data_IF_202313210625
#
_entry.id   IF_202313210625
#
_cell.length_a   1.000
_cell.length_b   1.000
_cell.length_c   1.000
_cell.angle_alpha   90.00
_cell.angle_beta   90.00
_cell.angle_gamma   90.00
#
_symmetry.space_group_name_H-M   'P 1'
#
loop_
_entity.id
_entity.type
_entity.pdbx_description
1 polymer ?
#
# COMPACT_ATOMS: atom_id res chain seq x y z
N UNK A 1 10.39 -29.45 -10.99
CA UNK A 1 9.60 -28.37 -9.93
C UNK A 1 8.47 -29.21 -9.69
N UNK A 2 7.58 -28.71 -8.76
CA UNK A 2 6.32 -29.15 -7.46
C UNK A 2 5.71 -28.51 -8.25
N UNK A 3 4.50 -29.49 -8.68
CA UNK A 3 3.44 -28.93 -9.39
C UNK A 3 2.14 -29.29 -7.93
N UNK A 4 2.32 -28.52 -6.95
CA UNK A 4 1.72 -28.93 -5.63
C UNK A 4 0.20 -28.15 -6.22
N UNK A 5 -1.10 -28.81 -5.53
CA UNK A 5 -2.34 -27.85 -5.75
C UNK A 5 -2.42 -26.97 -4.05
N UNK A 6 -3.55 -26.55 -3.82
CA UNK A 6 -3.92 -25.54 -2.93
C UNK A 6 -2.90 -24.51 -2.92
N UNK A 7 -1.57 -23.93 -3.95
CA UNK A 7 -0.87 -22.70 -4.07
C UNK A 7 -1.27 -21.72 -3.66
N UNK A 8 -2.67 -21.07 -3.70
CA UNK A 8 -3.31 -19.97 -3.49
C UNK A 8 -4.54 -19.87 -1.83
N UNK A 9 -3.79 -18.81 -1.09
CA UNK A 9 -4.91 -18.82 -0.42
C UNK A 9 -5.54 -17.02 -0.57
N UNK A 10 -7.18 -17.25 -0.07
CA UNK A 10 -7.61 -16.28 -0.56
C UNK A 10 -7.86 -15.40 1.02
N UNK A 11 -7.89 -13.82 1.02
CA UNK A 11 -8.86 -13.66 1.69
C UNK A 11 -10.05 -12.59 1.74
N UNK A 12 -11.04 -12.90 2.66
CA UNK A 12 -12.21 -12.16 2.32
C UNK A 12 -13.15 -11.98 3.80
N UNK A 13 -13.40 -10.65 3.40
CA UNK A 13 -14.52 -9.94 4.49
C UNK A 13 -15.68 -10.54 4.61
N UNK A 14 -15.99 -11.14 4.89
CA UNK A 14 -17.69 -12.16 4.76
C UNK A 14 -18.37 -12.42 3.32
N UNK A 15 -19.19 -11.74 3.02
CA UNK A 15 -19.33 -12.25 1.70
C UNK A 15 -19.15 -10.68 0.43
N UNK A 16 -18.32 -10.40 1.22
CA UNK A 16 -17.53 -9.10 0.34
C UNK A 16 -16.31 -9.68 -0.74
N UNK A 17 -16.07 -9.20 -1.75
CA UNK A 17 -15.41 -9.12 -2.76
C UNK A 17 -13.51 -9.64 -2.30
N UNK A 18 -13.04 -10.67 -2.55
CA UNK A 18 -11.76 -11.12 -2.17
C UNK A 18 -10.91 -9.44 -2.17
N UNK A 19 -10.27 -9.70 -0.93
CA UNK A 19 -9.45 -8.61 -0.88
C UNK A 19 -8.01 -8.51 -1.49
N UNK A 20 -7.86 -9.59 -1.24
CA UNK A 20 -6.16 -10.19 -1.21
C UNK A 20 -6.15 -11.65 -1.63
N UNK A 21 -5.21 -11.95 -2.25
CA UNK A 21 -4.25 -13.62 -2.19
C UNK A 21 -3.05 -13.23 -1.76
N UNK A 22 -3.01 -14.83 -1.41
CA UNK A 22 -1.53 -15.08 -0.81
C UNK A 22 -1.51 -16.73 -1.18
N UNK A 23 -0.08 -16.35 -2.62
CA UNK A 23 0.29 -17.64 -2.98
C UNK A 23 1.84 -18.15 -2.17
N UNK A 24 1.95 -19.27 -2.49
CA UNK A 24 3.22 -20.14 -1.94
C UNK A 24 3.82 -20.86 -3.15
N UNK A 25 3.88 -19.97 -4.74
CA UNK A 25 4.10 -20.35 -5.85
C UNK A 25 5.84 -20.19 -5.74
N UNK A 26 6.90 -21.01 -6.30
CA UNK A 26 8.08 -20.50 -6.73
C UNK A 26 8.36 -20.35 -8.04
N UNK A 27 8.67 -19.33 -8.53
CA UNK A 27 9.25 -18.47 -9.96
C UNK A 27 8.57 -19.89 -10.90
N UNK A 28 8.46 -20.48 -11.26
CA UNK A 28 8.34 -20.74 -12.85
C UNK A 28 7.89 -22.36 -12.68
N UNK A 29 6.74 -23.18 -12.94
CA UNK A 29 6.13 -24.70 -12.93
C UNK A 29 7.35 -25.20 -14.17
N UNK A 30 7.98 -24.24 -15.66
CA UNK A 30 8.26 -25.14 -16.70
C UNK A 30 9.81 -24.54 -16.45
N UNK A 31 10.28 -25.79 -17.28
CA UNK A 31 11.77 -25.74 -17.29
C UNK A 31 12.35 -24.02 -18.06
N UNK A 32 13.22 -24.01 -18.11
CA UNK A 32 13.70 -22.96 -18.93
C UNK A 32 14.02 -22.57 -20.20
N UNK A 33 13.93 -23.63 -20.74
CA UNK A 33 13.78 -23.72 -22.39
C UNK A 33 12.37 -23.77 -23.05
N UNK A 34 11.40 -24.03 -21.91
CA UNK A 34 10.28 -23.87 -23.16
C UNK A 34 9.62 -22.11 -22.40
N UNK A 35 10.13 -21.58 -21.05
CA UNK A 35 9.72 -20.08 -21.27
C UNK A 35 10.36 -19.19 -22.19
N UNK A 36 12.21 -19.67 -22.19
CA UNK A 36 12.39 -18.66 -23.21
C UNK A 36 12.06 -19.14 -24.83
N UNK A 37 11.13 -20.22 -25.15
CA UNK A 37 11.16 -20.08 -26.35
C UNK A 37 9.35 -19.66 -26.37
N UNK A 38 8.39 -19.42 -25.19
CA UNK A 38 7.16 -19.30 -25.11
C UNK A 38 7.30 -17.17 -25.23
N UNK A 39 8.39 -17.01 -24.32
CA UNK A 39 8.80 -15.23 -24.71
C UNK A 39 9.02 -14.82 -26.11
N UNK A 40 9.97 -15.74 -26.84
CA UNK A 40 10.23 -15.72 -28.21
C UNK A 40 8.87 -15.54 -28.85
N UNK A 41 8.20 -16.81 -28.89
CA UNK A 41 6.95 -16.70 -29.48
C UNK A 41 6.31 -15.52 -29.38
N UNK A 42 5.91 -15.12 -28.28
CA UNK A 42 5.15 -13.99 -27.47
C UNK A 42 5.53 -12.47 -28.63
N UNK A 43 7.07 -12.53 -28.46
CA UNK A 43 7.45 -11.04 -29.20
C UNK A 43 7.88 -11.46 -30.48
N UNK A 44 7.57 -12.57 -31.00
CA UNK A 44 7.80 -12.53 -32.64
C UNK A 44 5.92 -12.88 -33.13
N UNK A 45 5.04 -12.64 -31.86
CA UNK A 45 3.61 -13.07 -32.53
C UNK A 45 3.53 -10.85 -32.19
N UNK A 46 3.78 -10.49 -31.61
CA UNK A 46 3.28 -9.13 -30.79
C UNK A 46 4.52 -8.25 -31.24
N UNK A 47 5.45 -8.01 -32.40
CA UNK A 47 6.39 -7.08 -32.45
C UNK A 47 6.28 -5.90 -32.00
N UNK A 48 5.29 -4.99 -32.31
CA UNK A 48 5.21 -3.62 -31.71
C UNK A 48 4.89 -3.46 -29.68
N UNK A 49 5.05 -4.59 -29.84
CA UNK A 49 4.39 -4.91 -27.87
C UNK A 49 5.84 -5.51 -27.06
N UNK A 50 5.99 -4.42 -26.11
CA UNK A 50 7.13 -4.49 -24.82
C UNK A 50 7.34 -6.10 -24.60
N UNK A 51 8.22 -6.79 -23.95
CA UNK A 51 8.34 -7.84 -23.19
C UNK A 51 9.39 -7.87 -22.41
N UNK A 52 9.08 -7.58 -21.09
CA UNK A 52 9.94 -7.42 -20.08
C UNK A 52 10.20 -8.90 -19.06
N UNK A 53 11.30 -9.67 -19.36
CA UNK A 53 11.57 -10.54 -18.52
C UNK A 53 11.85 -10.80 -17.45
N UNK A 54 11.26 -10.86 -16.31
CA UNK A 54 11.08 -10.95 -15.10
C UNK A 54 12.47 -12.00 -14.36
N UNK A 55 13.75 -12.26 -14.04
CA UNK A 55 14.82 -12.72 -13.79
C UNK A 55 14.92 -12.93 -12.16
N UNK A 56 15.51 -14.19 -11.91
CA UNK A 56 15.63 -14.32 -10.71
C UNK A 56 16.74 -15.47 -10.56
N UNK A 57 18.22 -15.82 -10.69
CA UNK A 57 19.35 -16.76 -10.92
C UNK A 57 20.40 -16.60 -9.09
N UNK A 58 20.76 -17.56 -8.96
CA UNK A 58 21.76 -17.67 -7.90
C UNK A 58 22.69 -16.59 -7.95
N UNK A 59 23.05 -15.67 -6.96
CA UNK A 59 24.46 -14.35 -6.93
C UNK A 59 25.68 -14.60 -7.20
N UNK A 60 25.76 -15.12 -8.43
CA UNK A 60 27.02 -15.20 -8.49
C UNK A 60 26.93 -14.62 -10.32
N UNK A 61 27.99 -14.36 -10.89
CA UNK A 61 28.10 -13.15 -11.87
C UNK A 61 27.88 -14.09 -13.40
N UNK A 62 28.73 -15.44 -13.19
CA UNK A 62 28.43 -15.97 -14.09
C UNK A 62 26.86 -16.85 -14.21
N UNK A 63 26.04 -16.98 -13.36
CA UNK A 63 24.81 -16.77 -13.69
C UNK A 63 23.40 -16.15 -14.23
N UNK A 64 24.87 -14.71 -13.62
CA UNK A 64 23.70 -13.49 -14.45
C UNK A 64 24.15 -13.45 -15.80
N UNK A 65 25.12 -13.32 -16.37
CA UNK A 65 25.59 -13.37 -17.59
C UNK A 65 24.88 -14.15 -18.34
N UNK A 66 24.52 -15.58 -17.86
CA UNK A 66 24.36 -16.43 -18.60
C UNK A 66 22.72 -16.09 -19.02
N UNK A 67 22.07 -16.10 -17.90
CA UNK A 67 20.62 -15.19 -18.18
C UNK A 67 20.12 -14.35 -19.21
N UNK A 68 21.01 -13.60 -18.87
CA UNK A 68 20.98 -12.12 -19.59
C UNK A 68 20.93 -12.34 -21.02
N UNK A 69 22.38 -13.57 -21.41
CA UNK A 69 22.28 -13.95 -22.62
C UNK A 69 21.06 -14.19 -23.25
N UNK A 70 20.75 -15.34 -22.46
CA UNK A 70 19.62 -16.67 -22.99
C UNK A 70 18.06 -15.10 -23.07
N UNK A 71 17.95 -15.13 -22.44
CA UNK A 71 16.60 -14.06 -22.43
C UNK A 71 16.86 -12.82 -23.88
N UNK A 72 18.37 -11.78 -23.94
CA UNK A 72 18.24 -11.44 -25.33
C UNK A 72 18.04 -12.06 -26.49
N UNK A 73 18.57 -13.22 -26.56
CA UNK A 73 18.19 -14.39 -27.36
C UNK A 73 16.73 -14.65 -27.72
N UNK A 74 15.87 -14.08 -26.71
CA UNK A 74 14.57 -14.38 -27.33
C UNK A 74 13.69 -13.14 -28.08
N UNK A 75 15.01 -12.23 -28.27
CA UNK A 75 13.89 -10.93 -28.37
C UNK A 75 13.50 -10.03 -27.62
N UNK A 76 13.71 -10.15 -26.00
CA UNK A 76 12.89 -9.32 -25.15
C UNK A 76 13.66 -8.17 -25.18
N UNK A 77 12.53 -7.29 -24.38
CA UNK A 77 12.83 -6.10 -24.76
C UNK A 77 13.40 -5.27 -23.58
N UNK A 78 13.17 -5.99 -22.63
CA UNK A 78 13.80 -5.66 -21.21
C UNK A 78 14.00 -6.42 -19.79
N UNK A 79 14.34 -6.76 -18.86
CA UNK A 79 15.07 -7.77 -17.92
C UNK A 79 14.60 -6.69 -16.65
N UNK A 80 13.72 -7.59 -15.65
CA UNK A 80 12.84 -6.75 -14.83
C UNK A 80 13.81 -8.00 -13.42
N UNK A 81 15.03 -7.64 -12.35
CA UNK A 81 15.51 -8.49 -11.87
C UNK A 81 14.69 -8.32 -10.55
N UNK A 82 14.34 -10.06 -10.31
CA UNK A 82 13.23 -10.14 -9.16
C UNK A 82 14.17 -10.06 -7.88
N UNK A 83 14.41 -9.08 -7.31
CA UNK A 83 14.98 -9.22 -5.85
C UNK A 83 13.67 -9.01 -4.49
N UNK A 84 12.56 -9.54 -5.18
CA UNK A 84 11.38 -9.92 -3.64
C UNK A 84 10.30 -11.22 -3.58
N UNK A 85 11.26 -12.26 -4.28
CA UNK A 85 10.29 -13.21 -3.81
C UNK A 85 10.80 -14.02 -2.94
N UNK A 86 9.93 -13.90 -1.92
CA UNK A 86 9.73 -14.55 -0.75
C UNK A 86 9.89 -15.78 -0.12
N UNK A 87 10.06 -16.69 -1.48
CA UNK A 87 9.50 -18.12 -1.43
C UNK A 87 11.16 -18.71 -1.48
N UNK A 88 11.68 -19.51 -0.06
CA UNK A 88 12.61 -20.53 -0.24
C UNK A 88 13.71 -20.65 -1.12
N UNK A 89 14.05 -19.17 -1.71
CA UNK A 89 15.09 -19.18 -2.34
C UNK A 89 16.39 -18.50 -1.81
N UNK A 90 15.99 -17.56 -0.30
CA UNK A 90 16.73 -16.90 0.74
C UNK A 90 18.38 -17.75 1.09
N UNK A 91 17.39 -18.95 1.31
CA UNK A 91 18.61 -19.92 1.68
C UNK A 91 19.59 -20.42 0.34
N UNK A 92 19.86 -19.87 -0.54
CA UNK A 92 20.67 -19.96 -1.53
C UNK A 92 20.69 -18.61 -1.99
N UNK A 93 20.67 -17.19 -1.31
CA UNK A 93 20.92 -16.22 -1.53
C UNK A 93 20.44 -15.49 -2.44
N UNK A 94 18.96 -15.72 -2.82
CA UNK A 94 18.37 -14.99 -3.91
C UNK A 94 16.92 -14.47 -3.54
N UNK A 95 16.05 -13.55 -4.47
CA UNK A 95 15.05 -12.92 -4.10
C UNK A 95 15.35 -11.88 -2.93
N UNK A 96 14.41 -11.98 -2.15
CA UNK A 96 13.74 -11.29 -0.90
C UNK A 96 15.37 -11.05 0.01
N UNK A 97 16.34 -12.08 -0.35
CA UNK A 97 18.10 -12.22 0.96
C UNK A 97 18.87 -11.25 0.32
N UNK A 98 18.82 -10.56 -0.99
CA UNK A 98 18.78 -10.09 -2.32
C UNK A 98 18.51 -8.48 -1.46
N UNK A 99 17.02 -8.52 -1.93
CA UNK A 99 16.11 -7.11 -1.75
C UNK A 99 16.27 -6.58 -0.51
N UNK A 100 16.78 -7.18 0.73
CA UNK A 100 16.87 -6.20 1.60
C UNK A 100 18.20 -6.18 2.05
N UNK A 101 19.30 -6.09 1.32
CA UNK A 101 20.45 -5.76 1.66
C UNK A 101 21.27 -4.56 0.37
N UNK A 102 21.22 -3.77 0.27
CA UNK A 102 21.72 -2.81 -0.29
C UNK A 102 22.80 -3.36 -1.46
N UNK A 103 23.80 -3.01 -0.62
CA UNK A 103 24.89 -3.72 -1.12
C UNK A 103 25.21 -5.04 -2.28
N UNK A 104 24.59 -6.43 -2.10
CA UNK A 104 24.03 -6.92 -2.89
C UNK A 104 23.24 -6.58 -4.15
N UNK A 105 22.06 -5.50 -3.89
CA UNK A 105 21.17 -5.04 -4.80
C UNK A 105 22.08 -4.41 -6.00
N UNK A 106 23.10 -3.44 -5.28
CA UNK A 106 24.04 -2.76 -6.32
C UNK A 106 25.10 -3.66 -7.23
N UNK A 107 25.41 -4.77 -6.00
CA UNK A 107 26.58 -5.63 -6.96
C UNK A 107 25.71 -6.43 -7.96
N UNK A 108 24.67 -7.14 -7.56
CA UNK A 108 24.28 -7.92 -8.54
C UNK A 108 23.82 -6.73 -9.87
N UNK A 109 23.10 -5.88 -9.60
CA UNK A 109 22.41 -4.67 -10.72
C UNK A 109 23.69 -4.79 -11.63
N UNK A 110 24.99 -4.06 -11.01
CA UNK A 110 26.15 -3.82 -12.11
C UNK A 110 26.57 -5.14 -12.33
N UNK A 111 26.68 -6.04 -12.46
CA UNK A 111 27.06 -7.60 -13.03
C UNK A 111 25.80 -7.38 -13.96
N UNK A 112 24.83 -7.29 -13.96
CA UNK A 112 23.61 -7.37 -15.12
C UNK A 112 23.66 -6.02 -16.02
N UNK A 113 23.69 -5.23 -15.73
CA UNK A 113 24.58 -3.83 -16.24
C UNK A 113 25.68 -3.97 -17.17
N UNK A 114 26.46 -4.45 -16.93
CA UNK A 114 27.70 -4.75 -17.30
C UNK A 114 27.44 -6.04 -18.73
N UNK A 115 26.39 -6.67 -18.41
CA UNK A 115 26.36 -8.18 -19.13
C UNK A 115 24.92 -7.52 -20.17
N UNK A 116 24.02 -7.15 -20.22
CA UNK A 116 22.77 -6.37 -20.90
C UNK A 116 23.12 -5.26 -22.02
N UNK A 117 22.38 -5.72 -23.02
CA UNK A 117 22.29 -4.19 -24.20
C UNK A 117 20.67 -4.27 -23.94
N UNK A 118 19.77 -4.41 -23.23
CA UNK A 118 18.66 -4.10 -23.36
C UNK A 118 18.24 -3.84 -21.81
N UNK A 119 17.00 -3.18 -21.93
CA UNK A 119 17.22 -2.43 -20.43
C UNK A 119 16.94 -3.00 -19.03
N UNK A 120 17.66 -2.63 -18.21
CA UNK A 120 17.09 -3.79 -16.68
C UNK A 120 16.26 -2.66 -15.52
N UNK A 121 15.58 -3.72 -15.47
CA UNK A 121 14.69 -2.90 -14.26
C UNK A 121 14.88 -3.47 -12.84
N UNK A 122 15.26 -2.82 -11.70
CA UNK A 122 15.46 -3.29 -10.58
C UNK A 122 14.34 -3.55 -9.80
N UNK A 123 13.55 -4.72 -9.28
CA UNK A 123 11.98 -4.72 -9.02
C UNK A 123 12.27 -4.77 -7.35
N UNK A 124 12.11 -3.93 -6.58
CA UNK A 124 12.15 -3.84 -4.91
C UNK A 124 11.27 -4.32 -3.99
N UNK A 125 11.35 -5.26 -3.02
CA UNK A 125 10.94 -5.70 -2.03
C UNK A 125 10.32 -4.95 -1.08
N UNK A 126 8.92 -5.00 -0.89
CA UNK A 126 8.23 -4.65 0.37
C UNK A 126 8.99 -5.25 1.53
N UNK A 127 9.45 -6.04 2.17
CA UNK A 127 10.11 -7.03 3.15
C UNK A 127 11.05 -6.36 3.86
N UNK A 128 11.28 -4.78 3.31
CA UNK A 128 11.98 -3.70 4.15
C UNK A 128 11.97 -2.75 4.82
N UNK A 129 12.12 -2.06 6.00
CA UNK A 129 12.12 -1.23 6.71
C UNK A 129 11.95 -0.43 6.19
N UNK A 130 13.21 0.07 5.15
CA UNK A 130 14.14 1.54 4.43
C UNK A 130 13.94 1.04 2.88
N UNK A 131 12.85 1.22 2.06
CA UNK A 131 13.05 0.66 0.58
C UNK A 131 13.97 1.98 -0.33
N UNK A 132 14.22 3.01 0.63
CA UNK A 132 14.85 4.31 -0.75
C UNK A 132 16.30 3.56 -0.44
N UNK A 133 16.86 2.74 0.40
CA UNK A 133 18.44 2.30 0.70
C UNK A 133 18.54 1.38 -0.71
N UNK A 134 17.84 0.68 -1.12
CA UNK A 134 18.36 -0.59 -2.39
C UNK A 134 18.04 0.04 -3.59
N UNK A 135 16.89 1.00 -3.51
CA UNK A 135 16.59 2.16 -4.77
C UNK A 135 17.65 2.87 -4.98
N UNK A 136 18.13 3.35 -3.89
CA UNK A 136 19.61 4.66 -4.09
C UNK A 136 20.59 3.70 -4.95
N UNK A 137 20.91 2.30 -3.98
CA UNK A 137 21.62 0.80 -4.58
C UNK A 137 21.48 0.84 -5.97
N UNK A 138 20.31 0.97 -6.38
CA UNK A 138 19.95 0.71 -7.82
C UNK A 138 20.35 1.79 -8.94
N UNK A 139 20.06 3.08 -8.32
CA UNK A 139 20.70 3.99 -8.94
C UNK A 139 21.93 4.13 -9.00
N UNK A 140 22.81 3.77 -8.51
CA UNK A 140 24.57 3.69 -8.09
C UNK A 140 25.09 2.48 -9.34
N UNK A 141 24.41 1.74 -9.44
CA UNK A 141 24.28 0.76 -10.05
C UNK A 141 24.21 1.07 -11.73
N UNK A 142 23.38 1.91 -11.69
CA UNK A 142 23.25 2.06 -13.49
C UNK A 142 21.80 1.57 -13.73
N UNK A 143 20.78 1.37 -13.30
CA UNK A 143 19.86 0.50 -13.27
C UNK A 143 18.90 1.24 -14.09
N UNK A 144 18.25 1.08 -15.12
CA UNK A 144 17.31 1.91 -16.23
C UNK A 144 16.16 2.40 -15.87
N UNK A 145 15.74 1.71 -15.14
CA UNK A 145 14.71 1.91 -14.06
C UNK A 145 14.18 1.28 -13.06
N UNK A 146 13.00 1.31 -12.18
CA UNK A 146 12.61 0.83 -10.77
C UNK A 146 11.62 -0.05 -10.62
N UNK A 147 10.99 -0.67 -10.06
CA UNK A 147 10.07 -1.15 -9.60
C UNK A 147 9.25 -1.67 -8.64
N UNK A 148 8.52 -1.31 -7.97
CA UNK A 148 7.75 -1.54 -6.93
C UNK A 148 6.32 -1.74 -6.64
N UNK A 149 5.68 -2.72 -5.68
CA UNK A 149 6.35 -3.43 -4.75
C UNK A 149 6.09 -4.98 -5.42
N UNK A 150 6.78 -6.03 -4.95
CA UNK A 150 6.95 -7.11 -5.21
C UNK A 150 6.07 -7.46 -3.85
N UNK A 151 5.47 -8.63 -3.67
CA UNK A 151 4.54 -9.13 -2.46
C UNK A 151 5.40 -9.30 -1.39
N UNK A 152 4.12 -9.04 -0.63
CA UNK A 152 4.29 -8.81 0.84
C UNK A 152 4.73 -10.31 1.59
N UNK A 153 5.73 -10.51 2.01
CA UNK A 153 5.43 -11.90 3.21
C UNK A 153 4.18 -11.87 4.09
N UNK A 154 3.57 -12.73 3.99
CA UNK A 154 1.98 -13.29 4.88
C UNK A 154 2.15 -14.36 5.31
N UNK A 155 0.92 -14.91 6.06
CA UNK A 155 0.41 -16.21 6.68
C UNK A 155 -1.38 -15.34 6.01
N UNK A 156 -1.68 -16.09 5.95
CA UNK A 156 -3.39 -15.66 5.13
C UNK A 156 -4.55 -16.06 6.69
N UNK A 157 -4.07 -17.06 6.92
CA UNK A 157 -5.09 -17.67 7.99
C UNK A 157 -4.30 -19.13 8.35
N UNK A 158 -5.09 -19.61 9.60
CA UNK A 158 -5.45 -21.05 10.04
C UNK A 158 -6.52 -21.21 9.92
N UNK A 159 -7.10 -22.65 9.36
CA UNK A 159 -8.13 -23.22 9.52
C UNK A 159 -8.41 -23.98 10.45
N UNK A 160 -9.80 -23.26 11.11
CA UNK A 160 -10.06 -23.56 12.77
C UNK A 160 -10.68 -25.22 12.72
N UNK A 161 -10.97 -25.95 11.85
CA UNK A 161 -11.63 -27.25 11.92
C UNK A 161 -10.54 -27.89 12.00
N UNK A 162 -9.56 -27.96 10.71
CA UNK A 162 -8.49 -28.66 10.45
C UNK A 162 -7.08 -28.20 11.12
N UNK A 163 -7.12 -27.06 11.92
CA UNK A 163 -6.09 -26.31 12.24
C UNK A 163 -4.92 -26.41 11.40
N UNK A 164 -4.62 -26.68 9.71
CA UNK A 164 -3.85 -25.75 9.05
C UNK A 164 -3.57 -24.78 8.80
N UNK A 165 -2.71 -24.75 8.12
CA UNK A 165 -2.51 -22.81 7.72
C UNK A 165 -3.41 -22.71 6.17
N UNK A 166 -3.70 -21.69 5.58
CA UNK A 166 -3.86 -21.60 4.48
C UNK A 166 -3.01 -20.85 3.89
N UNK A 167 -2.93 -21.04 2.62
CA UNK A 167 -3.11 -22.25 1.69
C UNK A 167 -1.73 -23.36 2.16
N UNK A 168 -2.89 -24.50 2.53
CA UNK A 168 -2.28 -25.89 3.36
C UNK A 168 -1.54 -26.99 1.84
N UNK A 169 -0.46 -27.41 1.78
CA UNK A 169 0.18 -28.40 1.13
C UNK A 169 0.39 -29.91 2.02
N UNK A 170 0.22 -30.63 1.79
CA UNK A 170 -0.28 -31.97 2.20
C UNK A 170 -0.02 -31.70 3.99
N UNK A 171 -0.80 -30.90 4.12
CA UNK A 171 -1.03 -30.58 6.11
C UNK A 171 0.13 -29.38 6.26
N UNK A 172 1.14 -29.22 5.58
CA UNK A 172 1.69 -27.73 5.82
C UNK A 172 1.38 -26.85 5.01
N UNK A 173 1.93 -25.50 5.57
CA UNK A 173 1.81 -24.15 5.17
C UNK A 173 2.56 -23.37 5.30
N UNK A 174 3.13 -22.60 4.53
CA UNK A 174 4.32 -21.36 4.49
C UNK A 174 4.15 -19.85 4.48
N UNK A 175 5.26 -19.32 4.82
CA UNK A 175 4.76 -17.78 4.30
C UNK A 175 4.99 -17.11 2.95
N UNK A 176 3.48 -16.54 2.65
CA UNK A 176 3.18 -16.38 0.97
C UNK A 176 3.56 -15.13 0.33
N UNK A 177 3.61 -15.12 -0.62
CA UNK A 177 3.53 -13.97 -1.21
C UNK A 177 1.93 -13.22 -1.36
N UNK A 178 1.69 -12.02 -0.44
CA UNK A 178 0.06 -11.03 -0.53
C UNK A 178 0.16 -10.07 -1.05
N UNK A 179 -1.20 -10.19 -1.99
CA UNK A 179 -0.85 -9.43 -3.14
C UNK A 179 -2.34 -8.99 -3.04
N UNK A 180 -2.77 -7.99 -3.98
CA UNK A 180 -4.30 -7.67 -4.51
C UNK A 180 -4.85 -6.39 -3.83
N UNK A 181 -6.26 -5.81 -3.72
CA UNK A 181 -5.96 -4.43 -3.31
C UNK A 181 -5.35 -4.20 -1.93
N UNK A 182 -5.74 -5.03 -0.54
CA UNK A 182 -5.25 -4.90 0.60
C UNK A 182 -3.87 -4.47 0.62
N UNK A 183 -2.67 -4.35 -0.44
CA UNK A 183 -1.48 -4.33 -0.66
C UNK A 183 -1.03 -2.75 -0.66
N UNK A 184 -2.21 -2.20 -1.04
CA UNK A 184 -2.19 -0.61 -2.40
C UNK A 184 -1.53 0.31 -1.32
N UNK A 185 -2.06 0.76 0.19
CA UNK A 185 -1.72 1.96 0.85
C UNK A 185 -0.28 1.27 1.23
N UNK A 186 0.25 0.55 1.19
CA UNK A 186 1.68 0.27 1.17
C UNK A 186 2.64 0.60 0.21
N UNK A 187 2.24 -0.01 -0.76
CA UNK A 187 2.65 -0.06 -2.21
C UNK A 187 2.87 1.79 -2.21
N UNK A 188 1.62 2.63 -1.88
CA UNK A 188 1.50 4.07 -2.84
C UNK A 188 2.53 4.52 -1.45
N UNK A 189 2.66 4.02 -0.16
CA UNK A 189 3.36 4.83 1.05
C UNK A 189 5.14 4.69 0.44
N UNK A 190 5.52 3.32 -0.25
CA UNK A 190 6.63 3.14 -0.18
C UNK A 190 7.00 4.05 -1.90
N UNK A 191 6.40 4.04 -3.04
CA UNK A 191 6.22 5.07 -3.95
C UNK A 191 6.65 6.19 -3.32
N UNK A 192 5.79 6.87 -2.79
CA UNK A 192 6.39 8.46 -1.84
C UNK A 192 7.16 8.46 -1.85
N UNK A 193 7.97 7.42 -0.70
CA UNK A 193 9.18 7.63 -0.28
C UNK A 193 10.13 7.67 -1.23
N UNK A 194 10.30 7.01 -2.30
CA UNK A 194 11.08 6.91 -3.62
C UNK A 194 10.87 8.29 -3.99
N UNK A 195 9.57 8.89 -4.46
CA UNK A 195 9.33 9.75 -5.07
C UNK A 195 10.09 11.35 -4.52
N UNK A 196 10.41 11.10 -3.18
CA UNK A 196 10.02 12.27 -2.62
C UNK A 196 11.79 12.19 -1.78
N UNK A 197 12.96 11.05 -2.27
CA UNK A 197 13.99 11.13 -1.96
C UNK A 197 15.00 11.71 -2.62
N UNK A 198 15.87 12.21 -2.48
CA UNK A 198 16.89 13.69 -2.86
C UNK A 198 17.43 12.89 -3.98
N UNK A 199 18.09 11.59 -3.97
CA UNK A 199 18.86 10.95 -4.58
C UNK A 199 18.43 9.95 -5.62
N UNK A 200 17.08 9.50 -5.74
CA UNK A 200 16.48 8.65 -6.25
C UNK A 200 15.96 9.73 -7.29
N UNK A 201 15.03 10.85 -6.93
CA UNK A 201 14.62 11.81 -7.83
C UNK A 201 15.35 12.64 -8.44
N UNK A 202 16.55 12.95 -8.06
CA UNK A 202 17.27 13.97 -8.48
C UNK A 202 18.40 13.27 -9.97
N UNK A 203 18.28 11.78 -10.04
CA UNK A 203 18.50 10.74 -10.94
C UNK A 203 17.91 10.56 -12.26
N UNK A 204 16.19 10.79 -11.84
CA UNK A 204 15.15 10.79 -13.24
C UNK A 204 15.00 9.00 -13.81
N UNK A 205 15.37 8.62 -12.48
CA UNK A 205 15.36 6.96 -13.04
C UNK A 205 13.63 6.94 -13.32
N UNK A 206 12.84 6.46 -14.13
CA UNK A 206 11.76 6.35 -14.17
C UNK A 206 11.03 4.79 -13.48
N UNK A 207 10.20 4.94 -12.90
CA UNK A 207 9.83 4.24 -11.62
C UNK A 207 8.56 3.47 -12.45
N UNK A 208 8.34 1.72 -12.05
CA UNK A 208 7.11 1.54 -12.56
C UNK A 208 6.38 0.97 -11.20
N UNK A 209 5.06 1.51 -10.93
CA UNK A 209 4.10 1.20 -9.50
C UNK A 209 3.77 0.02 -9.59
N UNK A 210 3.74 -0.71 -8.80
CA UNK A 210 2.57 -2.26 -8.72
C UNK A 210 2.24 -2.31 -7.30
N UNK A 211 1.02 -2.78 -7.29
CA UNK A 211 -0.01 -3.05 -5.68
C UNK A 211 -0.91 -3.40 -5.66
N UNK A 212 -2.06 -4.19 -5.92
CA UNK A 212 -3.65 -3.69 -5.71
C UNK A 212 -4.00 -2.69 -6.48
N UNK A 213 -3.91 -2.10 -7.57
CA UNK A 213 -4.08 -1.80 -8.60
C UNK A 213 -5.61 -2.20 -9.86
N UNK A 214 -6.51 -2.14 -9.29
CA UNK A 214 -8.02 -2.75 -9.65
C UNK A 214 -8.69 -1.81 -10.19
N UNK A 215 -8.88 -0.59 -10.13
CA UNK A 215 -9.41 0.51 -10.81
C UNK A 215 -8.71 1.49 -11.38
N UNK A 216 -9.12 2.52 -12.49
CA UNK A 216 -8.41 3.65 -12.62
C UNK A 216 -8.08 4.54 -11.94
N UNK A 217 -8.99 4.70 -10.63
CA UNK A 217 -8.27 5.49 -9.36
C UNK A 217 -7.63 5.19 -8.62
N UNK A 218 -6.98 3.82 -9.21
CA UNK A 218 -6.52 3.62 -8.36
C UNK A 218 -4.94 3.44 -9.03
N UNK A 219 -4.91 3.23 -10.11
CA UNK A 219 -3.60 3.49 -11.34
C UNK A 219 -3.38 5.26 -11.36
N UNK A 220 -4.39 5.85 -11.38
CA UNK A 220 -4.27 7.63 -11.09
C UNK A 220 -2.92 7.88 -9.92
N UNK A 221 -3.54 7.08 -8.58
CA UNK A 221 -3.23 7.66 -7.17
C UNK A 221 -1.30 7.26 -7.31
N UNK A 222 -0.85 6.05 -8.76
CA UNK A 222 0.40 5.20 -8.37
C UNK A 222 1.22 6.52 -9.32
N UNK A 223 0.21 7.36 -10.29
CA UNK A 223 0.88 8.26 -11.40
C UNK A 223 1.34 9.49 -10.22
N UNK A 224 0.28 10.04 -9.30
CA UNK A 224 0.33 10.95 -8.67
C UNK A 224 1.46 11.04 -7.63
N UNK A 225 1.79 9.57 -7.24
CA UNK A 225 3.35 9.71 -5.95
C UNK A 225 4.28 9.16 -7.10
N UNK A 226 4.62 9.37 -8.11
CA UNK A 226 5.94 9.45 -9.30
C UNK A 226 6.07 7.95 -9.94
N UNK A 227 4.61 7.47 -10.40
CA UNK A 227 5.09 6.10 -11.07
C UNK A 227 5.19 6.96 -12.07
N UNK A 228 5.80 6.43 -13.62
CA UNK A 228 5.62 6.76 -14.90
C UNK A 228 5.46 5.82 -15.53
N UNK A 229 4.83 4.29 -14.97
CA UNK A 229 4.41 3.10 -16.03
C UNK A 229 3.69 2.65 -14.70
N UNK A 230 2.91 1.65 -14.58
CA UNK A 230 2.22 0.56 -14.18
C UNK A 230 2.07 -0.73 -14.66
N UNK A 231 2.04 -1.46 -13.45
CA UNK A 231 1.95 -3.02 -13.37
C UNK A 231 0.71 -3.45 -12.96
N UNK A 232 0.15 -4.62 -13.67
CA UNK A 232 -1.10 -5.30 -13.07
C UNK A 232 -1.25 -6.50 -13.04
N UNK A 233 -1.31 -6.90 -11.71
CA UNK A 233 -1.42 -8.48 -12.18
C UNK A 233 -2.56 -9.09 -11.56
N UNK A 234 -2.88 -8.94 -9.86
CA UNK A 234 -3.82 -9.73 -9.45
C UNK A 234 -5.32 -9.18 -9.70
N UNK A 235 -5.24 -8.09 -10.16
CA UNK A 235 -7.06 -7.47 -10.75
C UNK A 235 -7.01 -8.35 -12.25
N UNK A 236 -5.76 -8.61 -13.29
CA UNK A 236 -6.18 -9.30 -14.57
C UNK A 236 -6.49 -10.75 -14.00
N UNK A 237 -5.89 -11.88 -12.96
CA UNK A 237 -5.97 -12.81 -12.37
C UNK A 237 -7.52 -12.64 -11.81
N UNK A 238 -8.36 -11.43 -11.54
CA UNK A 238 -9.97 -11.46 -11.20
C UNK A 238 -10.69 -11.42 -11.91
N UNK A 239 -10.09 -10.24 -12.82
CA UNK A 239 -11.24 -9.92 -14.07
C UNK A 239 -11.06 -10.17 -15.31
N UNK A 240 -9.71 -10.88 -15.60
CA UNK A 240 -9.15 -10.83 -17.15
C UNK A 240 -9.14 -9.87 -17.21
N UNK A 241 -7.81 -10.19 -18.73
CA UNK A 241 -7.13 -9.06 -19.31
C UNK A 241 -7.80 -7.94 -19.71
N UNK A 242 -9.02 -7.65 -19.43
CA UNK A 242 -9.96 -6.52 -20.44
C UNK A 242 -10.18 -5.71 -18.92
N UNK A 243 -9.68 -5.54 -17.85
CA UNK A 243 -9.32 -4.87 -16.87
C UNK A 243 -8.61 -3.38 -17.51
N UNK A 244 -7.30 -4.35 -18.07
CA UNK A 244 -6.52 -3.03 -19.05
C UNK A 244 -7.09 -2.25 -19.63
N UNK A 245 -8.21 -2.49 -20.51
CA UNK A 245 -9.02 -1.10 -21.56
C UNK A 245 -9.46 -0.29 -20.20
N UNK A 246 -10.28 -1.24 -19.49
CA UNK A 246 -11.01 -0.49 -17.91
C UNK A 246 -10.73 0.47 -17.27
N UNK A 247 -9.09 0.52 -16.93
CA UNK A 247 -8.22 1.35 -16.41
C UNK A 247 -7.65 2.43 -17.28
N UNK A 248 -7.30 1.97 -19.00
CA UNK A 248 -7.14 3.09 -19.59
C UNK A 248 -7.73 3.84 -19.79
N UNK A 249 -9.05 3.19 -20.36
CA UNK A 249 -10.44 4.22 -20.38
C UNK A 249 -10.97 5.22 -18.77
N UNK A 250 -11.09 4.78 -17.98
CA UNK A 250 -11.37 5.66 -16.77
C UNK A 250 -10.00 6.57 -16.71
N UNK A 251 -9.11 6.33 -16.73
CA UNK A 251 -7.66 6.92 -16.37
C UNK A 251 -7.73 8.23 -17.61
N UNK A 252 -7.98 8.07 -18.79
CA UNK A 252 -7.95 8.98 -19.84
C UNK A 252 -9.15 9.81 -19.78
N UNK A 253 -10.25 9.57 -19.28
CA UNK A 253 -11.58 10.42 -18.85
C UNK A 253 -11.00 11.31 -17.86
N UNK A 254 -10.63 10.71 -16.88
CA UNK A 254 -10.55 11.49 -15.83
C UNK A 254 -9.02 12.63 -16.25
N UNK A 255 -8.41 11.99 -17.04
CA UNK A 255 -6.71 13.15 -17.14
C UNK A 255 -7.79 14.37 -18.41
N UNK A 256 -8.58 14.11 -19.12
CA UNK A 256 -9.03 15.10 -19.67
C UNK A 256 -10.50 16.09 -18.87
N UNK A 257 -10.79 15.40 -17.77
CA UNK A 257 -11.54 15.70 -16.59
C UNK A 257 -10.64 16.98 -16.04
N UNK A 258 -9.60 16.61 -15.64
CA UNK A 258 -8.65 17.10 -14.97
C UNK A 258 -7.47 18.34 -16.01
N UNK A 259 -7.63 18.45 -17.39
CA UNK A 259 -6.75 18.75 -18.17
C UNK A 259 -5.05 18.54 -18.20
N UNK A 260 -5.29 17.17 -18.09
CA UNK A 260 -4.05 16.45 -18.37
C UNK A 260 -3.66 15.89 -20.07
N UNK A 261 -2.59 16.30 -20.24
CA UNK A 261 -2.59 16.07 -22.08
C UNK A 261 -1.77 14.85 -21.97
N UNK A 262 -0.56 14.39 -20.98
CA UNK A 262 0.47 12.78 -20.94
C UNK A 262 0.19 12.74 -19.84
N UNK A 263 0.77 11.24 -19.75
CA UNK A 263 1.17 10.55 -18.31
C UNK A 263 2.61 11.43 -17.31
N UNK A 264 2.98 11.97 -18.63
CA UNK A 264 4.51 12.98 -17.70
C UNK A 264 3.56 13.41 -17.15
N UNK A 265 2.89 14.61 -17.19
CA UNK A 265 1.87 15.81 -16.33
C UNK A 265 1.52 15.34 -15.18
N UNK A 266 0.91 13.51 -15.14
CA UNK A 266 0.27 13.63 -13.90
C UNK A 266 1.66 12.84 -12.85
N UNK A 267 2.36 12.10 -13.54
CA UNK A 267 3.65 11.68 -12.76
C UNK A 267 4.01 12.64 -11.95
N UNK A 268 4.02 12.03 -10.70
CA UNK A 268 4.55 12.90 -9.29
C UNK A 268 4.17 14.49 -9.17
N UNK A 269 2.69 14.75 -9.64
CA UNK A 269 1.95 15.59 -9.13
C UNK A 269 1.53 15.96 -7.96
N UNK A 270 1.53 14.96 -6.84
CA UNK A 270 1.26 15.22 -5.80
C UNK A 270 2.29 15.06 -4.84
N UNK A 271 3.48 14.48 -5.32
CA UNK A 271 4.59 14.55 -4.66
C UNK A 271 4.84 15.82 -3.63
N UNK A 272 5.06 16.76 -4.18
CA UNK A 272 5.50 18.09 -3.12
C UNK A 272 4.34 18.09 -2.20
N UNK A 273 3.07 17.28 -1.93
CA UNK A 273 2.42 17.66 -0.39
C UNK A 273 2.47 16.38 0.38
N UNK A 274 3.58 15.28 -0.26
CA UNK A 274 3.72 14.54 0.53
C UNK A 274 4.81 15.16 2.04
N UNK A 275 4.41 15.47 3.39
CA UNK A 275 4.50 16.01 4.09
C UNK A 275 5.64 15.05 5.64
N UNK A 276 6.43 15.30 6.36
CA UNK A 276 6.20 14.68 7.36
C UNK A 276 5.84 14.94 8.73
N UNK A 277 5.54 14.61 9.71
CA UNK A 277 4.29 15.23 10.54
C UNK A 277 4.92 16.58 11.11
N UNK A 278 6.22 16.23 11.50
CA UNK A 278 6.73 17.33 11.40
C UNK A 278 6.49 18.68 11.11
N UNK A 279 6.28 19.25 9.87
CA UNK A 279 6.24 20.13 9.32
C UNK A 279 4.45 20.04 8.66
N UNK A 280 3.95 19.06 9.41
CA UNK A 280 2.40 19.49 8.95
C UNK A 280 1.86 20.49 9.65
N UNK A 281 0.86 21.21 9.04
CA UNK A 281 0.27 22.60 9.97
C UNK A 281 -0.28 21.96 11.22
N UNK A 282 -0.15 22.35 12.59
CA UNK A 282 -1.06 22.41 13.69
C UNK A 282 -2.14 23.28 14.23
N UNK A 283 -2.13 24.52 13.13
CA UNK A 283 -3.14 24.77 13.34
C UNK A 283 -4.80 24.99 13.17
N UNK A 284 -4.61 24.24 12.15
CA UNK A 284 -5.59 23.09 11.26
C UNK A 284 -6.78 23.05 12.35
N UNK A 285 -7.75 23.46 12.31
CA UNK A 285 -8.85 22.53 12.99
C UNK A 285 -9.85 21.96 11.74
N UNK A 286 -10.45 20.83 11.96
CA UNK A 286 -11.75 20.24 11.47
C UNK A 286 -12.62 19.87 12.25
N UNK A 287 -14.17 19.90 12.29
CA UNK A 287 -14.66 19.13 13.03
C UNK A 287 -16.02 18.49 12.24
N UNK A 288 -16.35 17.21 12.26
CA UNK A 288 -17.86 16.72 11.91
C UNK A 288 -18.89 16.96 12.22
N UNK A 289 -19.83 17.43 10.94
CA UNK A 289 -21.37 18.05 10.72
C UNK A 289 -22.14 16.62 10.33
N UNK A 290 -22.97 16.61 10.67
CA UNK A 290 -23.98 15.29 10.60
C UNK A 290 -25.36 15.65 9.68
N UNK A 291 -25.38 15.76 8.70
CA UNK A 291 -26.54 16.19 8.36
C UNK A 291 -28.01 15.21 8.34
N UNK A 292 -28.84 16.02 9.10
CA UNK A 292 -29.86 15.35 9.77
C UNK A 292 -30.77 14.62 8.86
N UNK A 293 -31.15 15.08 8.01
CA UNK A 293 -31.72 15.02 6.56
C UNK A 293 -31.52 13.63 6.42
N UNK A 294 -30.44 13.36 5.88
CA UNK A 294 -29.35 11.91 5.58
C UNK A 294 -29.22 11.05 6.10
N UNK A 295 -29.35 11.77 7.94
CA UNK A 295 -29.17 10.25 8.57
C UNK A 295 -29.92 9.15 9.06
N UNK A 296 -29.99 8.11 8.78
CA UNK A 296 -30.37 7.32 9.39
C UNK A 296 -30.23 6.76 10.68
N UNK A 297 -30.01 7.35 11.47
CA UNK A 297 -30.20 6.81 12.40
C UNK A 297 -29.52 6.03 13.10
N UNK A 298 -28.62 5.41 12.79
CA UNK A 298 -27.65 3.73 12.62
C UNK A 298 -26.53 3.92 14.26
N UNK A 299 -26.27 4.62 14.54
CA UNK A 299 -25.91 5.27 16.09
C UNK A 299 -24.06 4.69 15.66
N UNK A 300 -23.84 4.37 14.32
CA UNK A 300 -22.11 4.19 14.42
C UNK A 300 -21.23 5.08 14.46
N UNK A 301 -21.43 6.00 14.28
CA UNK A 301 -20.60 7.17 14.27
C UNK A 301 -20.41 7.32 15.60
N UNK A 302 -22.11 7.23 16.71
CA UNK A 302 -21.79 7.63 18.13
C UNK A 302 -21.03 6.54 18.52
N UNK A 303 -20.84 4.84 18.17
CA UNK A 303 -20.17 4.29 18.77
C UNK A 303 -18.90 4.24 18.96
N UNK A 304 -18.42 4.72 17.20
CA UNK A 304 -17.15 5.09 16.78
C UNK A 304 -16.48 6.07 17.49
N UNK A 305 -17.24 7.05 18.11
CA UNK A 305 -17.04 8.30 18.75
C UNK A 305 -16.91 7.81 20.29
N UNK A 306 -17.52 7.25 20.48
CA UNK A 306 -17.91 7.01 22.08
C UNK A 306 -16.73 6.07 22.75
N UNK A 307 -15.83 5.33 21.99
CA UNK A 307 -15.52 4.00 22.35
C UNK A 307 -13.36 4.75 22.10
N UNK A 308 -13.95 5.80 21.68
CA UNK A 308 -12.61 6.19 21.64
C UNK A 308 -11.99 7.33 22.90
N UNK A 309 -11.40 8.29 22.55
CA UNK A 309 -11.02 9.20 23.58
C UNK A 309 -11.99 10.63 23.60
N UNK A 310 -12.33 11.19 22.47
CA UNK A 310 -12.99 12.28 21.95
C UNK A 310 -14.66 12.15 22.67
N UNK A 311 -15.30 10.91 22.30
CA UNK A 311 -16.44 11.35 23.22
C UNK A 311 -17.06 12.67 23.11
N UNK A 312 -17.02 12.95 21.63
CA UNK A 312 -18.05 14.44 21.36
C UNK A 312 -19.55 14.16 20.29
N UNK A 313 -19.96 13.33 20.20
CA UNK A 313 -21.12 12.77 19.54
C UNK A 313 -22.50 12.59 20.64
N UNK A 314 -23.46 13.37 20.53
CA UNK A 314 -24.46 13.57 22.00
C UNK A 314 -25.69 11.91 20.78
N UNK A 315 -26.27 11.69 21.50
CA UNK A 315 -27.80 11.28 20.84
C UNK A 315 -28.95 12.05 21.52
N UNK A 316 -29.29 13.08 20.73
CA UNK A 316 -30.61 13.81 21.27
C UNK A 316 -32.27 13.21 20.90
N UNK A 317 -32.84 13.04 22.02
CA UNK A 317 -33.88 12.52 21.17
C UNK A 317 -34.75 13.26 20.49
N UNK A 318 -36.25 12.65 20.04
CA UNK A 318 -36.87 13.51 19.05
C UNK A 318 -37.71 14.51 20.09
N UNK A 319 -37.89 14.77 21.44
CA UNK A 319 -38.10 15.27 21.96
C UNK A 319 -37.21 16.37 22.33
N UNK A 320 -35.73 16.59 22.07
CA UNK A 320 -34.59 17.04 22.14
C UNK A 320 -33.67 16.85 23.48
N UNK A 321 -33.96 15.94 24.49
CA UNK A 321 -33.34 15.31 25.37
C UNK A 321 -32.38 14.48 24.90
N UNK A 322 -30.94 14.71 25.96
CA UNK A 322 -30.07 14.23 25.67
C UNK A 322 -30.18 12.73 26.46
N UNK A 323 -29.58 11.49 25.04
CA UNK A 323 -30.48 9.77 25.89
C UNK A 323 -29.27 9.51 26.50
N UNK A 324 -28.98 9.10 27.96
CA UNK A 324 -28.00 8.14 28.31
C UNK A 324 -27.54 7.25 27.60
N UNK A 325 -26.09 6.98 26.78
CA UNK A 325 -25.51 5.70 26.14
C UNK A 325 -26.24 4.91 27.05
N UNK A 326 -27.79 4.09 25.93
CA UNK A 326 -28.12 2.47 26.84
C UNK A 326 -26.36 1.83 26.53
N UNK A 327 -26.46 0.73 27.23
CA UNK A 327 -25.71 -0.47 26.79
C UNK A 327 -25.91 -1.18 26.03
N UNK A 328 -25.38 -1.00 24.38
CA UNK A 328 -26.12 -1.10 23.44
C UNK A 328 -26.38 -3.03 23.12
N UNK A 329 -27.44 -3.47 24.05
CA UNK A 329 -27.57 -5.14 23.72
C UNK A 329 -28.30 -4.93 22.42
N UNK A 330 -26.97 -5.44 22.04
CA UNK A 330 -27.70 -5.96 20.38
C UNK A 330 -27.83 -7.57 20.03
N UNK A 331 -28.50 -8.13 21.17
CA UNK A 331 -29.32 -9.24 21.29
C UNK A 331 -30.80 -8.98 21.88
N UNK A 332 -31.10 -7.76 21.94
CA UNK A 332 -32.72 -6.97 22.15
C UNK A 332 -33.60 -7.63 20.53
N UNK A 333 -33.59 -8.72 20.38
CA UNK A 333 -34.61 -9.31 19.55
C UNK A 333 -35.52 -8.33 18.00
N UNK A 334 -34.55 -8.25 17.36
CA UNK A 334 -34.48 -7.93 16.18
C UNK A 334 -35.92 -7.08 15.77
N UNK A 335 -36.09 -6.64 16.68
CA UNK A 335 -36.94 -5.24 16.18
C UNK A 335 -36.44 -3.95 16.55
N UNK A 336 -36.23 -3.37 15.35
CA UNK A 336 -35.37 -1.77 15.43
C UNK A 336 -36.50 -0.90 15.15
N UNK A 337 -36.33 0.19 16.41
CA UNK A 337 -37.51 1.03 15.94
C UNK A 337 -37.39 2.10 15.23
N UNK A 338 -38.74 2.45 14.73
CA UNK A 338 -38.90 3.40 13.59
C UNK A 338 -37.60 4.18 13.87
N UNK A 339 -37.07 4.57 12.63
CA UNK A 339 -36.15 5.92 12.67
C UNK A 339 -36.79 7.51 13.10
N UNK A 340 -37.45 6.96 12.89
CA UNK A 340 -38.18 8.63 13.36
C UNK A 340 -38.41 8.36 14.63
N UNK A 341 -38.51 7.56 15.68
CA UNK A 341 -37.95 7.63 17.07
C UNK A 341 -36.65 7.56 18.00
N UNK A 342 -35.47 7.18 16.84
CA UNK A 342 -34.72 7.43 17.16
C UNK A 342 -33.70 8.18 17.58
N UNK A 343 -32.83 8.72 18.48
CA UNK A 343 -32.03 9.64 19.07
C UNK A 343 -30.93 10.35 17.66
N UNK A 344 -31.08 11.53 17.37
CA UNK A 344 -29.93 12.03 16.48
C UNK A 344 -29.13 11.98 16.95
N UNK A 345 -28.31 11.51 16.53
CA UNK A 345 -26.34 12.00 16.39
C UNK A 345 -26.05 13.49 16.25
N UNK A 346 -25.53 13.74 17.35
CA UNK A 346 -25.20 15.87 17.34
C UNK A 346 -23.48 15.80 17.37
N UNK A 347 -23.17 16.26 16.79
CA UNK A 347 -21.73 16.42 17.40
C UNK A 347 -21.32 17.64 18.07
N UNK A 348 -20.96 18.08 19.18
CA UNK A 348 -20.21 18.90 19.93
C UNK A 348 -18.79 19.33 19.52
N UNK A 349 -19.26 20.40 18.66
CA UNK A 349 -17.90 21.05 17.35
C UNK A 349 -16.76 21.36 18.45
N UNK A 350 -17.16 21.99 19.47
CA UNK A 350 -15.66 22.45 20.65
C UNK A 350 -14.99 21.42 20.86
N UNK A 351 -15.59 20.15 21.40
CA UNK A 351 -14.67 18.62 21.92
C UNK A 351 -15.00 18.26 20.83
N UNK A 352 -14.73 18.24 19.42
CA UNK A 352 -14.63 17.46 18.15
C UNK A 352 -13.38 17.49 17.44
N UNK A 353 -11.99 16.66 17.54
CA UNK A 353 -10.58 16.88 17.28
C UNK A 353 -10.49 16.73 15.58
N UNK A 354 -12.03 16.48 14.68
CA UNK A 354 -11.62 16.41 13.55
C UNK A 354 -10.78 14.50 12.98
N UNK A 355 -11.18 13.95 13.72
CA UNK A 355 -10.38 12.57 14.00
C UNK A 355 -11.11 11.69 12.74
N UNK A 356 -11.66 11.91 12.00
CA UNK A 356 -12.10 11.53 10.70
C UNK A 356 -13.19 9.99 11.58
N UNK A 357 -13.55 9.06 12.45
CA UNK A 357 -13.86 7.77 12.66
C UNK A 357 -14.97 8.11 12.34
N UNK A 358 -15.97 9.12 12.70
CA UNK A 358 -17.25 9.32 12.36
C UNK A 358 -17.81 8.98 11.33
N UNK A 359 -17.07 9.72 10.08
CA UNK A 359 -17.21 9.57 9.25
C UNK A 359 -16.91 8.31 8.26
N UNK A 360 -15.98 7.10 8.34
CA UNK A 360 -15.22 6.35 8.08
C UNK A 360 -16.25 5.16 8.16
N UNK A 361 -16.97 5.39 9.53
CA UNK A 361 -18.01 4.40 9.81
C UNK A 361 -19.50 4.67 9.04
N UNK A 362 -19.84 5.63 8.58
CA UNK A 362 -21.03 5.73 8.41
C UNK A 362 -21.35 4.97 7.03
N UNK A 363 -22.45 4.55 7.01
CA UNK A 363 -22.56 3.62 5.66
C UNK A 363 -23.60 4.51 4.35
N UNK A 364 -24.15 5.81 5.29
CA UNK A 364 -24.55 6.87 4.21
C UNK A 364 -23.75 7.88 3.43
N UNK A 365 -23.62 7.53 2.20
CA UNK A 365 -22.65 8.92 1.71
C UNK A 365 -22.85 10.35 1.86
N UNK A 366 -21.67 11.05 1.72
CA UNK A 366 -22.31 12.29 2.24
C UNK A 366 -23.22 12.80 3.51
N UNK A 367 -23.71 11.91 4.02
CA UNK A 367 -24.17 12.24 5.52
C UNK A 367 -23.69 13.07 6.82
N UNK A 368 -22.33 12.80 6.65
CA UNK A 368 -21.13 13.07 7.45
C UNK A 368 -20.40 13.94 6.87
N UNK A 369 -19.78 15.32 7.09
CA UNK A 369 -18.74 16.05 6.54
C UNK A 369 -17.75 16.42 7.30
N UNK A 370 -16.34 16.66 6.76
CA UNK A 370 -15.43 16.77 8.09
C UNK A 370 -15.74 18.57 7.52
N UNK A 371 -15.81 19.62 8.17
CA UNK A 371 -16.02 21.02 8.09
C UNK A 371 -14.79 21.75 8.64
N UNK A 372 -13.79 22.55 7.63
CA UNK A 372 -12.64 23.06 8.02
C UNK A 372 -13.53 24.59 9.02
N UNK A 373 -13.47 24.64 10.03
CA UNK A 373 -13.21 26.04 10.95
C UNK A 373 -12.02 26.89 10.83
N UNK A 374 -11.88 28.30 11.51
CA UNK A 374 -11.01 29.11 11.52
C UNK A 374 -10.28 28.64 12.64
N UNK A 375 -9.65 28.53 12.96
CA UNK A 375 -8.52 28.40 14.14
C UNK A 375 -7.99 28.93 14.98
N UNK A 376 -8.16 30.24 14.75
CA UNK A 376 -7.84 31.67 15.36
C UNK A 376 -6.43 31.68 15.57
N UNK A 377 -5.98 30.46 15.17
CA UNK A 377 -4.16 30.65 15.50
C UNK A 377 -3.50 30.98 14.39
N UNK A 378 -2.35 31.48 14.41
CA UNK A 378 -1.28 31.17 13.01
C UNK A 378 -1.02 29.85 12.92
N UNK A 379 -0.33 29.67 11.41
CA UNK A 379 0.06 28.30 10.69
C UNK A 379 1.47 28.15 11.70
N UNK A 380 1.25 26.67 12.33
CA UNK A 380 2.27 26.29 13.52
C UNK A 380 2.47 24.78 13.07
N UNK A 381 3.90 24.53 12.95
CA UNK A 381 4.31 22.66 12.51
C UNK A 381 4.72 22.35 13.90
N UNK A 382 5.09 21.49 13.82
CA UNK A 382 5.15 20.66 15.40
C UNK A 382 6.80 20.77 15.23
N UNK A 383 7.88 21.61 14.45
CA UNK A 383 8.97 21.66 14.43
C UNK A 383 8.75 23.52 15.31
N UNK A 384 7.77 24.26 14.52
CA UNK A 384 7.87 25.67 15.39
C UNK A 384 7.77 25.80 16.61
N UNK A 385 6.60 24.60 17.10
CA UNK A 385 5.68 24.42 18.01
C UNK A 385 7.47 24.01 19.15
N UNK A 386 8.19 22.75 18.80
CA UNK A 386 9.65 22.31 19.64
C UNK A 386 9.91 23.25 20.00
N UNK A 387 11.04 23.58 19.18
CA UNK A 387 11.92 24.63 19.11
C UNK A 387 11.40 25.86 19.98
N UNK A 388 10.10 26.47 20.41
CA UNK A 388 9.03 27.39 21.23
C UNK A 388 9.07 26.71 22.32
N UNK A 389 9.08 25.90 22.77
CA UNK A 389 9.09 24.10 24.02
C UNK A 389 10.62 23.99 24.01
N UNK A 390 11.76 24.11 23.75
CA UNK A 390 12.99 24.44 24.21
C UNK A 390 13.09 24.50 25.69
N UNK A 391 12.43 25.66 26.07
CA UNK A 391 11.83 25.70 27.33
C UNK A 391 11.17 24.17 28.44
N UNK A 392 11.35 23.46 27.72
CA UNK A 392 10.36 22.23 28.45
C UNK A 392 10.93 21.28 28.89
N UNK A 393 12.51 21.69 27.79
CA UNK A 393 13.45 20.02 28.54
C UNK A 393 14.08 20.30 29.69
N UNK A 394 13.89 21.00 30.58
CA UNK A 394 13.81 21.05 32.23
C UNK A 394 12.75 20.09 32.43
N UNK A 395 11.82 19.77 32.13
CA UNK A 395 10.66 18.62 32.40
C UNK A 395 11.14 17.33 32.05
N UNK A 396 12.10 16.71 31.47
CA UNK A 396 12.31 15.49 30.96
C UNK A 396 13.25 14.97 32.10
N UNK A 397 14.08 15.58 32.44
CA UNK A 397 14.52 15.07 33.75
C UNK A 397 13.88 14.81 35.16
N UNK A 398 12.21 15.89 35.34
CA UNK A 398 11.46 15.87 36.12
C UNK A 398 10.63 14.36 35.55
N UNK A 399 10.43 14.61 34.47
CA UNK A 399 9.65 13.37 33.93
C UNK A 399 10.27 12.05 34.07
N UNK A 400 11.64 12.25 33.96
CA UNK A 400 12.35 10.91 34.70
C UNK A 400 12.37 10.47 35.78
N UNK A 401 12.44 11.75 36.64
CA UNK A 401 12.47 11.14 37.97
C UNK A 401 11.26 10.58 38.54
N UNK A 402 9.96 11.35 37.76
CA UNK A 402 8.48 10.51 38.10
C UNK A 402 8.62 9.22 37.71
N UNK A 403 9.16 8.90 36.60
CA UNK A 403 8.58 7.13 35.85
C UNK A 403 9.19 6.45 36.71
N UNK A 404 10.57 6.66 37.28
CA UNK A 404 11.44 6.22 38.07
C UNK A 404 10.83 6.06 39.78
N UNK A 405 9.88 7.00 40.42
CA UNK A 405 9.54 6.68 41.49
C UNK A 405 8.39 5.96 41.32
N UNK A 406 7.61 6.24 39.84
CA UNK A 406 6.32 5.17 39.98
C UNK A 406 6.96 3.78 39.32
N UNK A 407 7.93 3.56 39.50
CA UNK A 407 8.15 1.71 38.30
C UNK A 407 8.43 1.91 37.34
N UNK A 408 7.75 2.70 36.03
CA UNK A 408 8.26 2.76 34.53
C UNK A 408 8.93 2.61 34.03
N UNK A 409 9.48 1.37 33.95
CA UNK A 409 10.83 2.01 33.43
C UNK A 409 10.47 1.42 31.38
N UNK A 410 11.51 2.17 30.60
CA UNK A 410 11.68 1.99 29.29
C UNK A 410 12.89 1.72 29.09
N UNK A 411 13.11 0.71 28.33
CA UNK A 411 14.13 -0.22 27.72
C UNK A 411 14.59 0.26 26.38
#
# INVERSE_FOLDING_TARGET
>A
MLNVSNRYGAWHNGRQRMLAINNVELISDRPIEINLREIAEVKRAWPDRAVIVSAMVESKPEAWRDIVRLIEDTGADGIELNYGCPHGMSERGMGAAVGQVPEYCEQITRWVMEAATIPVIMKLTPNITNIVLPARAGVAAGANALSLINTINSIVGVDLDTLELTPSIGGKGGHGGYAGPAVKPIALNMLAALGTDEIVSKSGIPISGMGGIATWQDAAQFLLLGASSLQVCTAVMHYGYRIIEDLCDGLSNWMDEKGFKTIADVSGHSLHRVSEFKDLDLSYRAVARIDADKCIKCDLCYVACNDTAHQCIDLISPQGALVEPRSYDVRSNGKRDAVETRPQPVVREEDCVGCRLCYNVCPVDDCIQMVELPSGRSEVTWSELSEKQTQVTEDWETMKAYRERVGIHIH
#
